data_IF_427366840543
#
_entry.id   IF_427366840543
#
_cell.length_a   1.000
_cell.length_b   1.000
_cell.length_c   1.000
_cell.angle_alpha   90.00
_cell.angle_beta   90.00
_cell.angle_gamma   90.00
#
_symmetry.space_group_name_H-M   'P 1'
#
loop_
_entity.id
_entity.type
_entity.pdbx_description
1 polymer ?
#
# COMPACT_ATOMS: atom_id res chain seq x y z
N UNK A 1 -10.91 -44.66 43.21
CA UNK A 1 -11.44 -44.25 42.15
C UNK A 1 -11.95 -42.57 43.15
N UNK A 2 -11.48 -41.55 42.36
CA UNK A 2 -12.04 -40.68 41.48
C UNK A 2 -10.81 -40.17 40.41
N UNK A 3 -10.10 -39.53 39.47
CA UNK A 3 -11.12 -39.45 38.13
C UNK A 3 -11.92 -38.65 38.39
N UNK A 4 -12.47 -37.23 37.83
CA UNK A 4 -11.70 -36.78 37.16
C UNK A 4 -12.26 -35.32 36.50
N UNK A 5 -11.22 -33.84 36.87
CA UNK A 5 -10.40 -33.57 35.73
C UNK A 5 -9.61 -32.14 36.32
N UNK A 6 -8.62 -31.54 35.92
CA UNK A 6 -8.18 -29.93 35.81
C UNK A 6 -8.99 -29.51 34.84
N UNK A 7 -9.86 -28.53 34.67
CA UNK A 7 -10.05 -27.73 33.34
C UNK A 7 -9.04 -26.79 33.51
N UNK A 8 -8.02 -26.64 33.02
CA UNK A 8 -7.40 -25.33 32.96
C UNK A 8 -6.90 -25.87 31.56
N UNK A 9 -6.13 -24.30 30.73
CA UNK A 9 -5.92 -24.38 29.36
C UNK A 9 -7.05 -24.88 28.02
N UNK A 10 -7.97 -23.97 27.88
CA UNK A 10 -7.94 -23.30 25.70
C UNK A 10 -8.45 -22.10 25.90
N UNK A 11 -8.23 -21.19 26.52
CA UNK A 11 -8.39 -19.75 26.15
C UNK A 11 -7.18 -18.85 25.47
N UNK A 12 -6.29 -19.50 24.71
CA UNK A 12 -5.43 -19.03 23.90
C UNK A 12 -5.91 -18.42 22.44
N UNK A 13 -6.13 -17.53 22.91
CA UNK A 13 -5.88 -16.27 21.86
C UNK A 13 -6.23 -16.57 20.54
N UNK A 14 -7.47 -17.02 19.71
CA UNK A 14 -7.85 -15.79 18.76
C UNK A 14 -8.03 -14.62 18.46
N UNK A 15 -6.53 -14.20 18.64
CA UNK A 15 -6.19 -12.91 18.22
C UNK A 15 -6.66 -12.52 17.01
N UNK A 16 -7.57 -12.52 16.29
CA UNK A 16 -7.98 -12.48 14.91
C UNK A 16 -7.23 -11.20 14.42
N UNK A 17 -6.22 -11.10 13.72
CA UNK A 17 -5.71 -10.26 12.54
C UNK A 17 -6.57 -9.42 12.09
N UNK A 18 -6.92 -8.41 12.42
CA UNK A 18 -7.85 -7.61 12.11
C UNK A 18 -7.39 -7.21 10.22
N UNK A 19 -6.45 -7.31 9.71
CA UNK A 19 -5.69 -7.45 7.93
C UNK A 19 -4.59 -8.17 8.19
N UNK A 20 -4.85 -9.36 7.03
CA UNK A 20 -3.71 -10.15 6.29
C UNK A 20 -3.41 -9.73 5.21
N UNK A 21 -2.05 -10.32 5.12
CA UNK A 21 -1.66 -10.48 3.85
C UNK A 21 -1.95 -10.97 2.75
N UNK A 22 -2.20 -10.14 1.32
CA UNK A 22 -3.12 -10.89 0.41
C UNK A 22 -1.63 -10.67 -0.99
N UNK A 23 -0.85 -9.86 -0.93
CA UNK A 23 0.17 -10.54 -1.62
C UNK A 23 1.31 -8.75 -1.83
N UNK A 24 2.13 -8.69 -2.00
CA UNK A 24 3.10 -7.65 -2.33
C UNK A 24 3.57 -7.12 -3.90
N UNK A 25 4.00 -6.04 -3.36
CA UNK A 25 4.55 -4.90 -4.56
C UNK A 25 5.85 -4.74 -4.79
N UNK A 26 6.72 -4.50 -6.00
CA UNK A 26 8.28 -3.92 -5.76
C UNK A 26 8.56 -2.47 -5.75
N UNK A 27 10.00 -1.72 -4.93
CA UNK A 27 9.77 -0.47 -5.62
C UNK A 27 11.71 -0.81 -5.80
N UNK A 28 12.26 -0.14 -6.77
CA UNK A 28 13.64 -0.37 -6.91
C UNK A 28 14.35 1.01 -6.89
N UNK A 29 13.84 2.09 -6.17
CA UNK A 29 14.14 3.41 -5.96
C UNK A 29 15.38 3.61 -5.04
N UNK A 30 15.38 3.18 -3.96
CA UNK A 30 16.42 3.48 -2.63
C UNK A 30 17.13 2.40 -2.48
N UNK A 31 17.02 1.26 -3.68
CA UNK A 31 17.73 0.72 -3.61
C UNK A 31 18.10 -0.52 -4.69
N UNK A 32 19.72 -0.73 -5.32
CA UNK A 32 19.28 -1.95 -6.44
C UNK A 32 18.96 -3.08 -6.59
N UNK A 33 18.19 -3.38 -5.06
CA UNK A 33 17.67 -4.54 -4.66
C UNK A 33 16.18 -4.11 -4.62
N UNK A 34 15.24 -4.97 -5.80
CA UNK A 34 13.97 -4.31 -5.45
C UNK A 34 13.11 -4.66 -3.86
N UNK A 35 13.19 -3.52 -3.28
CA UNK A 35 12.36 -3.89 -1.76
C UNK A 35 10.95 -4.19 -1.94
N UNK A 36 10.62 -5.70 -1.13
CA UNK A 36 8.51 -5.57 -1.29
C UNK A 36 8.38 -5.00 0.06
N UNK A 37 7.57 -4.67 -0.42
CA UNK A 37 5.79 -3.89 0.15
C UNK A 37 4.87 -4.84 -0.20
N UNK A 38 4.56 -4.95 1.24
CA UNK A 38 2.61 -6.08 1.79
C UNK A 38 1.95 -5.27 1.34
N UNK A 39 1.02 -5.88 0.57
CA UNK A 39 -0.55 -5.66 0.38
C UNK A 39 -0.88 -6.09 1.50
N UNK A 40 -1.55 -5.57 1.96
CA UNK A 40 -2.50 -6.53 3.46
C UNK A 40 -3.98 -6.42 3.33
N UNK A 41 -5.28 -7.47 3.34
CA UNK A 41 -7.01 -6.74 3.51
C UNK A 41 -7.16 -7.13 4.67
N UNK A 42 -8.08 -6.54 5.28
CA UNK A 42 -9.18 -6.83 6.45
C UNK A 42 -10.18 -7.71 5.98
N UNK A 43 -10.46 -8.72 6.48
CA UNK A 43 -11.65 -10.21 6.06
C UNK A 43 -12.79 -9.28 5.54
N UNK A 44 -13.42 -9.46 4.46
CA UNK A 44 -15.06 -8.52 4.11
C UNK A 44 -15.40 -8.80 5.51
N UNK A 45 -16.61 -8.33 5.14
CA UNK A 45 -17.89 -7.63 6.10
C UNK A 45 -19.22 -7.32 5.19
N UNK A 46 -20.22 -7.77 4.77
CA UNK A 46 -21.52 -7.72 4.28
C UNK A 46 -20.63 -6.54 2.31
N UNK A 47 -19.39 -7.29 1.70
CA UNK A 47 -18.64 -6.97 0.73
C UNK A 47 -17.73 -5.92 1.08
N UNK A 48 -17.47 -4.96 2.68
CA UNK A 48 -16.98 -3.89 2.72
C UNK A 48 -15.71 -4.46 3.67
N UNK A 49 -14.43 -4.17 2.89
CA UNK A 49 -12.94 -4.24 3.16
C UNK A 49 -11.90 -3.17 3.31
N UNK A 50 -11.09 -3.14 3.64
CA UNK A 50 -10.01 -2.00 3.21
C UNK A 50 -8.70 -2.72 3.06
N UNK A 51 -8.10 -1.79 1.81
CA UNK A 51 -6.52 -2.55 1.65
C UNK A 51 -5.30 -1.59 3.02
N UNK A 52 -4.60 -2.38 3.01
CA UNK A 52 -3.66 -1.72 3.69
C UNK A 52 -2.27 -2.17 2.62
N UNK A 53 -1.74 -1.10 1.94
CA UNK A 53 -0.60 -0.97 1.31
C UNK A 53 0.59 -0.40 1.93
N UNK A 54 1.56 -1.03 2.39
CA UNK A 54 2.51 -0.89 2.84
C UNK A 54 3.66 0.09 2.11
N UNK A 55 3.78 1.19 2.54
CA UNK A 55 4.94 2.15 2.08
C UNK A 55 6.12 2.77 2.55
N UNK A 56 7.35 3.54 2.07
CA UNK A 56 8.34 4.06 2.65
C UNK A 56 7.59 4.88 4.00
N UNK A 57 8.21 4.56 5.39
CA UNK A 57 8.28 5.72 6.07
C UNK A 57 9.64 6.66 5.62
N UNK A 58 9.97 7.64 7.06
CA UNK A 58 11.17 8.08 7.26
C UNK A 58 12.56 7.53 7.22
N UNK A 59 12.15 6.24 8.09
CA UNK A 59 12.96 5.31 8.59
C UNK A 59 12.60 4.31 7.59
N UNK A 60 13.48 3.38 7.36
CA UNK A 60 13.20 1.34 6.29
C UNK A 60 12.37 0.79 7.55
N UNK A 61 12.28 0.96 8.98
CA UNK A 61 11.50 0.40 10.04
C UNK A 61 10.29 0.46 10.10
N UNK A 62 9.96 1.68 9.76
CA UNK A 62 8.50 2.30 9.69
C UNK A 62 7.55 1.39 9.20
N UNK A 63 6.51 1.63 9.92
CA UNK A 63 4.94 0.96 9.08
C UNK A 63 4.31 1.84 8.93
N UNK A 64 4.22 2.62 7.51
CA UNK A 64 2.88 3.35 7.24
C UNK A 64 2.56 2.44 6.06
N UNK A 65 1.07 3.01 6.00
CA UNK A 65 0.17 2.35 5.30
C UNK A 65 -0.64 2.86 4.50
N UNK A 66 -0.73 2.94 3.30
CA UNK A 66 -1.87 3.66 2.54
C UNK A 66 -3.32 2.66 2.53
N UNK A 67 -3.96 3.16 2.80
CA UNK A 67 -5.41 2.64 3.52
C UNK A 67 -6.62 3.22 2.53
N UNK A 68 -7.10 2.22 1.34
CA UNK A 68 -8.01 2.31 0.69
C UNK A 68 -9.43 1.25 1.21
N UNK A 69 -10.32 2.32 1.41
CA UNK A 69 -11.91 1.05 1.04
C UNK A 69 -12.06 0.30 -0.07
N UNK A 70 -13.05 -0.64 -0.23
CA UNK A 70 -13.09 -1.61 -1.09
C UNK A 70 -13.99 -0.33 -2.19
N UNK A 71 -14.58 0.21 -1.76
CA UNK A 71 -15.42 1.05 -3.02
C UNK A 71 -14.55 2.35 -3.58
N UNK A 72 -13.03 2.55 -2.67
CA UNK A 72 -12.37 3.51 -3.62
C UNK A 72 -11.45 2.29 -4.13
N UNK A 73 -11.46 1.14 -4.10
CA UNK A 73 -10.21 0.37 -4.70
C UNK A 73 -10.02 0.50 -6.06
N UNK A 74 -11.29 0.36 -7.10
CA UNK A 74 -10.99 0.30 -8.36
C UNK A 74 -10.79 1.92 -9.00
N UNK A 75 -11.39 3.10 -8.15
CA UNK A 75 -10.99 4.11 -8.87
C UNK A 75 -9.22 4.15 -8.74
N UNK A 76 -9.00 3.92 -7.82
CA UNK A 76 -7.22 3.94 -7.18
C UNK A 76 -6.56 2.72 -8.58
N UNK A 77 -6.97 1.76 -8.81
CA UNK A 77 -6.49 1.06 -10.13
C UNK A 77 -6.49 1.67 -11.30
N UNK A 78 -7.91 2.42 -12.18
CA UNK A 78 -7.89 3.13 -12.62
C UNK A 78 -7.45 4.18 -12.95
N UNK A 79 -6.90 4.89 -11.86
CA UNK A 79 -5.65 6.16 -11.18
C UNK A 79 -4.21 5.69 -11.46
N UNK A 80 -3.79 4.93 -11.03
CA UNK A 80 -2.52 3.71 -11.53
C UNK A 80 -2.34 3.52 -12.78
N UNK A 81 -3.70 3.05 -13.97
CA UNK A 81 -3.33 2.73 -14.85
C UNK A 81 -3.11 4.11 -15.70
N UNK A 82 -3.99 4.87 -15.63
CA UNK A 82 -3.23 5.80 -16.49
C UNK A 82 -2.05 6.85 -16.03
N UNK A 83 -1.64 6.53 -14.77
CA UNK A 83 -0.23 7.04 -14.14
C UNK A 83 0.75 6.09 -15.03
N UNK A 84 0.74 4.92 -14.98
CA UNK A 84 1.43 3.97 -15.74
C UNK A 84 1.85 4.53 -17.32
N UNK A 85 0.83 4.75 -18.18
CA UNK A 85 0.55 5.03 -19.60
C UNK A 85 1.65 6.50 -19.41
N UNK A 86 0.97 7.58 -18.60
CA UNK A 86 1.75 8.67 -18.47
C UNK A 86 3.07 8.47 -18.49
N UNK A 87 3.67 7.61 -17.12
CA UNK A 87 4.82 7.54 -16.85
C UNK A 87 5.74 6.81 -18.13
N UNK A 88 5.30 5.83 -18.92
CA UNK A 88 5.82 5.58 -19.96
C UNK A 88 6.05 6.37 -20.89
N UNK A 89 5.28 7.31 -21.43
CA UNK A 89 5.66 8.69 -22.41
C UNK A 89 6.09 9.52 -21.61
N UNK A 90 5.77 9.76 -20.61
CA UNK A 90 7.06 10.83 -20.11
C UNK A 90 8.25 10.63 -19.46
N UNK A 91 8.72 9.36 -19.33
CA UNK A 91 9.77 8.57 -18.92
C UNK A 91 10.94 8.23 -20.72
N UNK A 92 9.94 8.17 -21.56
CA UNK A 92 10.50 8.35 -23.39
C UNK A 92 10.90 9.78 -23.68
N UNK A 93 10.02 10.76 -23.30
CA UNK A 93 9.87 12.20 -23.95
C UNK A 93 11.27 12.66 -23.30
N UNK A 94 11.18 12.19 -21.87
CA UNK A 94 12.79 12.74 -20.69
C UNK A 94 13.79 12.69 -21.73
N UNK A 95 13.93 11.23 -21.94
CA UNK A 95 15.04 10.32 -22.37
C UNK A 95 15.52 11.10 -23.97
N UNK A 96 14.16 10.93 -24.56
CA UNK A 96 14.65 12.06 -26.12
C UNK A 96 15.17 12.93 -26.33
N UNK A 97 14.87 14.08 -25.34
CA UNK A 97 14.80 15.10 -24.95
C UNK A 97 16.04 15.58 -23.97
N UNK A 98 17.32 14.16 -23.66
CA UNK A 98 18.34 14.78 -22.82
C UNK A 98 17.68 15.67 -21.42
N UNK A 99 16.64 15.49 -20.77
CA UNK A 99 15.57 15.79 -19.46
C UNK A 99 16.81 15.41 -18.38
N UNK A 100 17.38 16.35 -17.55
CA UNK A 100 17.61 15.97 -16.18
C UNK A 100 17.39 16.19 -14.84
N UNK A 101 16.63 17.44 -15.21
CA UNK A 101 15.78 17.65 -13.95
C UNK A 101 14.60 18.29 -14.64
N UNK A 102 13.09 17.73 -13.87
CA UNK A 102 12.13 17.88 -14.07
C UNK A 102 10.94 17.87 -13.24
N UNK A 103 10.01 18.50 -12.81
CA UNK A 103 9.20 17.83 -11.81
C UNK A 103 7.65 18.02 -12.64
N UNK A 104 6.52 17.10 -12.91
CA UNK A 104 5.05 17.39 -13.13
C UNK A 104 4.36 16.79 -12.52
N UNK A 105 3.20 16.87 -12.17
CA UNK A 105 2.03 16.54 -11.48
C UNK A 105 1.19 15.64 -12.96
N UNK A 106 1.27 14.45 -12.02
CA UNK A 106 0.09 13.55 -13.18
C UNK A 106 -1.41 13.95 -13.89
N UNK A 107 -1.97 13.68 -14.44
CA UNK A 107 -3.09 14.42 -14.65
C UNK A 107 -4.53 14.03 -14.10
N UNK A 108 -4.61 13.16 -12.89
CA UNK A 108 -5.12 12.41 -12.32
C UNK A 108 -5.41 12.73 -10.94
N UNK A 109 -7.20 12.66 -10.32
CA UNK A 109 -7.09 12.59 -8.96
C UNK A 109 -7.58 11.09 -8.08
N UNK A 110 -6.03 10.94 -7.34
CA UNK A 110 -6.20 10.39 -6.81
C UNK A 110 -8.03 9.98 -5.81
N UNK A 111 -8.77 8.68 -5.15
CA UNK A 111 -9.58 8.41 -4.38
C UNK A 111 -9.05 8.52 -3.23
N UNK A 112 -10.10 9.62 -1.89
CA UNK A 112 -9.67 9.83 -0.67
C UNK A 112 -8.96 8.45 -0.54
N UNK A 113 -7.83 8.46 0.31
CA UNK A 113 -6.80 7.48 0.66
C UNK A 113 -6.60 7.77 2.44
N UNK A 114 -6.26 6.54 3.40
CA UNK A 114 -6.28 6.99 4.44
C UNK A 114 -4.90 7.03 4.80
N UNK A 115 -4.20 7.22 6.07
CA UNK A 115 -2.72 7.22 6.06
C UNK A 115 -2.84 6.37 7.62
N UNK A 116 -2.34 5.34 7.72
CA UNK A 116 -2.21 4.97 8.74
C UNK A 116 -1.04 4.48 9.27
N UNK A 117 -0.24 4.45 10.63
CA UNK A 117 1.26 4.72 10.94
C UNK A 117 1.77 4.33 12.00
N UNK A 118 2.40 3.18 12.64
CA UNK A 118 2.72 2.85 13.96
C UNK A 118 3.71 3.79 14.60
N UNK A 119 3.77 3.90 15.53
CA UNK A 119 5.05 4.59 16.41
C UNK A 119 4.96 3.47 18.01
N UNK A 120 4.29 4.47 19.34
CA UNK A 120 4.22 3.87 20.27
C UNK A 120 2.79 3.19 20.24
N UNK A 121 1.76 3.89 18.79
CA UNK A 121 0.89 3.36 18.96
C UNK A 121 0.02 3.46 17.76
N UNK A 122 -1.05 3.31 16.97
CA UNK A 122 -1.48 3.33 15.92
C UNK A 122 -1.91 4.56 15.67
N UNK A 123 -1.16 5.69 14.76
CA UNK A 123 -1.96 7.02 14.15
C UNK A 123 -2.71 6.98 12.86
N UNK A 124 -3.47 7.43 12.48
CA UNK A 124 -4.29 7.63 11.24
C UNK A 124 -4.35 9.35 11.47
N UNK A 125 -4.15 9.12 9.80
CA UNK A 125 -5.39 10.81 9.17
C UNK A 125 -5.93 9.95 7.69
N UNK A 126 -7.17 10.79 7.76
CA UNK A 126 -8.12 10.15 7.33
C UNK A 126 -8.67 11.18 5.43
N UNK A 127 -9.18 10.64 4.78
CA UNK A 127 -9.56 11.16 3.64
C UNK A 127 -8.93 11.96 2.83
N UNK A 128 -7.11 11.64 3.07
CA UNK A 128 -6.51 12.76 1.70
C UNK A 128 -6.60 12.32 0.25
N UNK A 129 -7.02 13.27 -0.35
CA UNK A 129 -6.91 13.46 -1.83
C UNK A 129 -5.55 13.69 -2.26
N UNK A 130 -4.44 12.76 -2.35
CA UNK A 130 -3.27 12.76 -2.76
C UNK A 130 -2.76 13.31 -4.15
N UNK A 131 -2.28 14.43 -4.92
CA UNK A 131 -1.71 14.63 -6.14
C UNK A 131 -0.03 13.44 -6.36
N UNK A 132 0.21 12.87 -7.29
CA UNK A 132 1.67 12.20 -7.19
C UNK A 132 2.07 12.98 -8.82
N UNK A 133 3.06 12.99 -8.70
CA UNK A 133 4.27 13.90 -9.14
C UNK A 133 5.00 12.74 -10.35
N UNK A 134 5.16 13.13 -11.31
CA UNK A 134 6.21 12.62 -12.09
C UNK A 134 7.74 13.49 -11.92
N UNK A 135 8.85 12.83 -11.50
CA UNK A 135 10.18 13.69 -11.76
C UNK A 135 11.08 13.29 -12.68
N UNK A 136 12.05 13.46 -12.59
CA UNK A 136 13.56 13.20 -13.65
C UNK A 136 14.45 13.84 -12.71
N UNK A 137 15.14 13.77 -12.08
CA UNK A 137 16.69 13.92 -11.67
C UNK A 137 17.82 12.72 -11.98
N UNK A 138 19.07 13.50 -11.67
CA UNK A 138 20.27 13.27 -11.58
C UNK A 138 20.78 12.00 -10.78
N UNK A 139 21.33 10.94 -10.58
CA UNK A 139 21.74 10.56 -9.64
C UNK A 139 23.14 10.08 -10.23
N UNK A 140 24.29 10.43 -9.58
CA UNK A 140 25.94 10.38 -10.33
C UNK A 140 25.38 11.04 -11.54
N UNK A 141 25.92 9.90 -12.49
CA UNK A 141 26.04 10.25 -14.19
C UNK A 141 24.32 9.58 -14.74
N UNK A 142 24.04 8.92 -13.88
CA UNK A 142 23.01 8.25 -14.28
C UNK A 142 21.77 9.36 -14.10
N UNK A 143 20.72 9.62 -15.17
CA UNK A 143 19.19 10.19 -15.31
C UNK A 143 18.12 9.21 -14.79
N UNK A 144 17.28 9.76 -13.83
CA UNK A 144 16.67 8.78 -13.29
C UNK A 144 14.81 8.99 -13.57
N UNK A 145 13.89 8.31 -13.07
CA UNK A 145 12.62 9.07 -13.99
C UNK A 145 11.75 7.95 -12.85
N UNK A 146 10.80 8.61 -11.82
CA UNK A 146 9.28 8.14 -11.06
C UNK A 146 8.47 8.63 -10.70
N UNK A 147 7.32 8.13 -10.74
CA UNK A 147 6.15 8.18 -9.98
C UNK A 147 6.58 8.40 -8.69
N UNK A 148 6.15 9.39 -8.17
CA UNK A 148 6.35 9.30 -6.74
C UNK A 148 4.99 10.40 -5.75
N UNK A 149 4.63 9.61 -4.74
CA UNK A 149 3.68 10.46 -3.81
C UNK A 149 4.53 10.32 -2.62
N UNK A 150 4.65 11.61 -2.13
CA UNK A 150 5.58 12.62 -0.68
C UNK A 150 4.57 13.41 -0.30
N UNK A 151 4.20 13.20 0.85
CA UNK A 151 3.67 14.25 2.17
C UNK A 151 3.66 13.89 3.42
N UNK A 152 3.57 14.98 4.27
CA UNK A 152 3.92 14.97 5.41
C UNK A 152 1.89 15.11 5.74
N UNK A 153 1.75 14.06 6.80
CA UNK A 153 0.56 14.18 7.42
C UNK A 153 0.38 13.91 8.74
N UNK A 154 -0.78 14.45 9.27
CA UNK A 154 -1.17 14.65 10.72
C UNK A 154 -2.53 13.95 11.35
N UNK A 155 -1.59 13.56 12.09
CA UNK A 155 -2.66 12.62 12.70
C UNK A 155 -4.13 13.38 12.66
N UNK A 156 -5.17 12.93 12.68
CA UNK A 156 -6.39 13.18 13.14
C UNK A 156 -7.04 13.24 14.14
N UNK A 157 -6.46 12.07 15.14
CA UNK A 157 -6.38 12.42 16.73
C UNK A 157 -5.97 13.30 17.49
N UNK A 158 -4.58 13.89 16.83
CA UNK A 158 -3.79 14.92 17.75
C UNK A 158 -2.98 15.38 16.47
N UNK A 159 -2.99 16.68 16.47
CA UNK A 159 -2.45 17.81 15.72
C UNK A 159 -0.95 17.81 15.54
N UNK A 160 -0.50 17.13 17.09
CA UNK A 160 1.21 17.31 16.95
C UNK A 160 1.78 16.19 17.06
N UNK A 161 1.07 15.22 16.30
CA UNK A 161 1.84 14.15 15.51
C UNK A 161 1.66 14.04 14.15
N UNK A 162 3.04 13.89 13.59
CA UNK A 162 2.68 14.16 11.96
C UNK A 162 3.71 12.97 11.92
N UNK A 163 3.91 12.25 10.39
CA UNK A 163 4.43 11.59 9.59
C UNK A 163 4.53 11.33 8.27
N UNK A 164 5.74 11.91 7.73
CA UNK A 164 6.19 11.49 6.55
C UNK A 164 6.47 10.41 5.88
N UNK A 165 6.23 9.91 4.77
CA UNK A 165 6.21 8.69 3.90
C UNK A 165 6.67 9.19 2.32
N UNK A 166 6.58 8.15 1.94
CA UNK A 166 6.92 7.70 0.36
C UNK A 166 6.48 6.97 -0.53
N UNK A 167 5.99 6.84 -1.30
CA UNK A 167 5.05 6.10 -2.50
C UNK A 167 5.99 5.70 -3.60
N UNK A 168 6.76 5.33 -3.86
CA UNK A 168 7.63 5.47 -5.64
C UNK A 168 7.83 4.40 -6.21
N UNK A 169 7.38 4.15 -7.70
CA UNK A 169 7.51 3.56 -8.53
C UNK A 169 8.50 4.13 -10.10
N UNK A 170 9.21 3.34 -10.37
CA UNK A 170 10.47 3.47 -11.30
C UNK A 170 10.71 2.67 -12.64
N UNK A 171 9.74 1.54 -12.32
CA UNK A 171 9.05 0.93 -13.64
C UNK A 171 8.01 0.67 -13.90
N UNK A 172 7.43 0.45 -15.22
CA UNK A 172 5.75 -0.12 -15.81
C UNK A 172 5.72 -1.61 -14.62
N UNK A 173 6.47 -2.59 -14.78
CA UNK A 173 6.76 -3.92 -14.15
C UNK A 173 5.71 -3.37 -12.69
N UNK A 174 6.46 -2.61 -11.84
CA UNK A 174 5.98 -1.97 -10.30
C UNK A 174 4.36 -1.24 -10.49
N UNK A 175 4.36 -0.60 -11.19
CA UNK A 175 3.09 -0.44 -11.69
C UNK A 175 1.79 -1.52 -11.62
N UNK A 176 2.49 -2.44 -12.35
CA UNK A 176 1.56 -3.62 -12.80
C UNK A 176 1.79 -4.80 -11.63
N UNK A 177 2.87 -4.67 -11.09
CA UNK A 177 2.89 -5.69 -9.73
C UNK A 177 1.90 -4.90 -8.46
N UNK A 178 1.33 -3.90 -8.21
CA UNK A 178 0.74 -3.10 -7.07
C UNK A 178 -0.58 -3.34 -7.65
N UNK A 179 -0.75 -2.94 -9.03
CA UNK A 179 -2.22 -3.15 -9.40
C UNK A 179 -3.32 -4.64 -9.10
N UNK A 180 -2.26 -5.84 -9.49
CA UNK A 180 -2.66 -7.05 -9.91
C UNK A 180 -2.91 -7.04 -8.44
N UNK A 181 -2.64 -6.76 -7.34
CA UNK A 181 -3.09 -7.26 -5.81
C UNK A 181 -3.69 -6.09 -5.20
N UNK A 182 -4.37 -4.82 -5.78
CA UNK A 182 -5.71 -4.81 -5.34
C UNK A 182 -6.60 -5.08 -6.59
N UNK A 183 -7.12 -6.40 -6.30
CA UNK A 183 -7.97 -6.50 -7.14
C UNK A 183 -9.22 -7.21 -5.86
N UNK A 184 -10.32 -7.26 -5.92
CA UNK A 184 -11.46 -7.29 -4.79
C UNK A 184 -11.80 -9.13 -5.12
N UNK A 185 -10.92 -9.59 -6.48
CA UNK A 185 -11.18 -11.51 -6.51
C UNK A 185 -9.93 -11.95 -5.60
N UNK A 186 -8.96 -11.01 -5.11
CA UNK A 186 -7.82 -11.66 -4.66
C UNK A 186 -8.54 -11.71 -3.20
N UNK A 187 -8.58 -10.57 -3.22
CA UNK A 187 -9.51 -10.53 -1.35
C UNK A 187 -10.49 -11.75 -1.49
N UNK A 188 -11.98 -11.69 -1.67
CA UNK A 188 -12.88 -12.97 -1.53
C UNK A 188 -11.61 -14.63 -1.97
N UNK A 189 -11.46 -14.37 -2.59
CA UNK A 189 -10.08 -16.14 -2.62
C UNK A 189 -9.93 -16.24 -1.31
N UNK A 190 -8.87 -15.36 -1.30
CA UNK A 190 -7.76 -15.53 0.23
C UNK A 190 -8.33 -15.42 1.39
N UNK A 191 -9.56 -15.29 1.43
CA UNK A 191 -10.69 -14.87 2.88
C UNK A 191 -11.91 -16.19 2.58
N UNK A 192 -12.14 -16.38 1.33
CA UNK A 192 -12.94 -17.56 1.13
C UNK A 192 -12.44 -19.09 1.18
N UNK A 193 -11.25 -19.56 0.69
CA UNK A 193 -10.43 -20.47 0.97
C UNK A 193 -10.18 -21.23 2.26
N UNK A 194 -10.28 -20.03 3.24
CA UNK A 194 -10.21 -20.00 4.62
C UNK A 194 -11.48 -20.49 5.30
N UNK A 195 -12.69 -20.08 4.93
CA UNK A 195 -13.95 -20.49 5.17
C UNK A 195 -14.07 -21.82 5.03
N UNK A 196 -13.90 -22.18 4.20
CA UNK A 196 -14.23 -23.51 3.83
C UNK A 196 -13.33 -24.67 4.35
N UNK A 197 -11.65 -24.49 4.51
CA UNK A 197 -11.17 -24.96 5.44
C UNK A 197 -11.42 -25.26 7.26
N UNK A 198 -11.81 -23.95 7.56
CA UNK A 198 -12.12 -23.63 8.74
C UNK A 198 -13.66 -24.97 9.18
N UNK A 199 -14.59 -24.83 8.03
CA UNK A 199 -15.65 -25.83 7.98
C UNK A 199 -15.24 -26.67 8.11
N UNK A 200 -14.51 -27.68 6.92
CA UNK A 200 -13.91 -29.35 7.84
C UNK A 200 -13.81 -29.19 8.69
N UNK A 201 -13.30 -28.58 9.73
CA UNK A 201 -12.85 -28.80 11.15
C UNK A 201 -14.24 -28.53 12.70
N UNK A 202 -15.31 -28.14 12.20
CA UNK A 202 -16.38 -28.48 12.71
C UNK A 202 -17.44 -29.22 12.94
#
# INVERSE_FOLDING_TARGET
MKKIIIIAMLFTSLVARAQEKIGSYTSSFFNPVKTEFDVRATQPKNDKFRYYISVWGENPTDKVNLILSSENAEKFVEAMQICKEKFVEWKKIAKDNNVTDFTKKFPVTLPPIDVGWYSSEWWFSFDHIFTPKFLVFKYGECVECVFMLYEKVTASSNEYIDKEFSFVLKSPDEFDSLIKNIDKEVVIRHFGEKQNVKDLFK
#
